data_IF_434423692988
#
_entry.id   IF_434423692988
#
_cell.length_a   1.000
_cell.length_b   1.000
_cell.length_c   1.000
_cell.angle_alpha   90.00
_cell.angle_beta   90.00
_cell.angle_gamma   90.00
#
_symmetry.space_group_name_H-M   'P 1'
#
loop_
_entity.id
_entity.type
_entity.pdbx_description
1 polymer ?
#
# COMPACT_ATOMS: atom_id res chain seq x y z
N UNK A 1 1.85 -2.48 3.92
CA UNK A 1 2.22 -1.79 1.58
C UNK A 1 1.43 -2.95 1.25
N UNK A 2 0.37 -2.65 -0.03
CA UNK A 2 -0.83 -3.59 -0.29
C UNK A 2 -0.73 -2.43 -2.22
N UNK A 3 -0.66 -3.38 -3.09
CA UNK A 3 -0.69 -2.81 -4.18
C UNK A 3 -2.06 -3.34 -5.19
N UNK A 4 -3.30 -3.30 -5.12
CA UNK A 4 -4.55 -3.32 -5.35
C UNK A 4 -4.12 -4.47 -6.79
N UNK A 5 -3.04 -3.50 -7.43
CA UNK A 5 -3.73 -4.02 -9.00
C UNK A 5 -2.27 -5.28 -9.01
N UNK A 6 -1.58 -5.71 -8.17
CA UNK A 6 -0.91 -6.81 -8.16
C UNK A 6 -1.10 -7.67 -6.96
N UNK A 7 -2.48 -7.33 -6.39
CA UNK A 7 -2.87 -8.31 -5.13
C UNK A 7 -2.40 -9.93 -5.85
N UNK A 8 -3.33 -10.42 -6.72
CA UNK A 8 -3.82 -11.60 -7.29
C UNK A 8 -2.36 -12.37 -7.40
N UNK A 9 -1.12 -11.25 -7.70
CA UNK A 9 0.62 -12.51 -7.81
C UNK A 9 1.00 -12.57 -6.47
N UNK A 10 0.63 -12.22 -5.82
CA UNK A 10 0.79 -12.47 -4.03
C UNK A 10 0.14 -13.35 -3.31
N UNK A 11 -1.49 -12.87 -3.07
CA UNK A 11 -2.60 -13.64 -2.32
C UNK A 11 -3.72 -14.41 -3.24
N UNK A 12 -3.89 -14.29 -4.62
CA UNK A 12 -4.12 -14.57 -5.22
C UNK A 12 -4.71 -16.03 -5.53
N UNK A 13 -3.95 -17.19 -5.41
CA UNK A 13 -3.57 -18.75 -5.73
C UNK A 13 -4.25 -18.78 -4.01
N UNK A 14 -3.50 -18.62 -2.99
CA UNK A 14 -3.73 -18.97 -1.67
C UNK A 14 -5.27 -18.43 -1.02
N UNK A 15 -6.05 -17.29 -1.57
CA UNK A 15 -7.25 -16.93 -1.44
C UNK A 15 -8.18 -17.85 -2.15
N UNK A 16 -8.13 -17.97 -3.30
CA UNK A 16 -8.84 -18.87 -4.03
C UNK A 16 -8.74 -20.48 -3.36
N UNK A 17 -7.61 -20.92 -3.03
CA UNK A 17 -7.93 -22.57 -2.55
C UNK A 17 -8.30 -22.16 -1.34
N UNK A 18 -8.14 -21.84 -0.57
CA UNK A 18 -9.10 -21.30 0.63
C UNK A 18 -10.49 -21.24 0.60
N UNK A 19 -11.08 -19.74 -0.41
CA UNK A 19 -12.48 -19.97 -0.99
C UNK A 19 -13.26 -21.48 -0.88
N UNK A 20 -12.48 -22.06 -2.25
CA UNK A 20 -13.31 -23.15 -2.17
C UNK A 20 -13.42 -24.70 -1.18
N UNK A 21 -12.59 -24.26 0.15
CA UNK A 21 -12.81 -25.29 0.70
C UNK A 21 -13.80 -24.29 1.99
N UNK A 22 -14.26 -23.26 2.00
CA UNK A 22 -14.96 -22.65 2.81
C UNK A 22 -16.38 -22.87 2.65
N UNK A 23 -16.97 -23.19 3.94
CA UNK A 23 -18.30 -23.91 3.99
C UNK A 23 -19.16 -22.00 3.57
N UNK A 24 -20.62 -23.16 2.49
CA UNK A 24 -21.15 -21.83 2.42
C UNK A 24 -22.03 -20.39 3.11
N UNK A 25 -21.95 -21.62 4.48
CA UNK A 25 -22.70 -20.95 5.99
C UNK A 25 -22.27 -19.70 6.39
N UNK A 26 -21.13 -19.79 5.86
CA UNK A 26 -20.08 -18.53 6.59
C UNK A 26 -20.40 -17.15 5.93
N UNK A 27 -20.42 -15.88 6.83
CA UNK A 27 -20.39 -14.66 6.02
C UNK A 27 -19.03 -14.62 5.13
N UNK A 28 -19.37 -13.53 4.40
CA UNK A 28 -17.81 -12.99 3.21
C UNK A 28 -16.65 -12.81 4.31
N UNK A 29 -15.92 -13.23 3.20
CA UNK A 29 -14.67 -13.05 4.01
C UNK A 29 -14.26 -11.28 3.62
N UNK A 30 -14.11 -10.96 4.72
CA UNK A 30 -13.65 -9.27 4.62
C UNK A 30 -12.11 -9.34 4.41
N UNK A 31 -11.72 -8.20 3.77
CA UNK A 31 -10.51 -7.82 3.39
C UNK A 31 -10.36 -6.71 3.62
N UNK A 32 -9.24 -5.75 4.67
CA UNK A 32 -9.12 -4.84 5.43
C UNK A 32 -7.58 -4.60 4.27
N UNK A 33 -7.34 -2.89 4.07
CA UNK A 33 -6.25 -2.91 2.95
C UNK A 33 -6.42 -1.36 3.26
N UNK A 34 -5.02 -0.46 2.87
CA UNK A 34 -5.11 0.72 2.67
C UNK A 34 -3.65 1.23 2.85
N UNK A 35 -4.06 2.39 3.10
CA UNK A 35 -2.41 3.45 3.50
C UNK A 35 -2.38 4.71 3.81
N UNK A 36 -1.62 5.82 3.77
CA UNK A 36 -1.89 7.29 3.60
C UNK A 36 -2.79 7.55 2.75
N UNK A 37 -3.72 8.62 3.45
CA UNK A 37 -4.83 9.31 3.09
C UNK A 37 -4.20 10.90 3.18
N UNK A 38 -4.77 11.52 1.56
CA UNK A 38 -4.67 13.13 1.71
C UNK A 38 -5.29 13.46 0.08
N UNK A 39 -6.22 13.68 0.39
CA UNK A 39 -6.71 14.27 -0.69
C UNK A 39 -7.00 16.07 -0.71
N UNK A 40 -6.39 16.58 -1.34
CA UNK A 40 -6.13 18.15 -2.03
C UNK A 40 -5.88 18.24 -3.71
N UNK A 41 -6.48 18.75 -3.89
CA UNK A 41 -6.75 18.69 -5.77
C UNK A 41 -5.21 19.98 -5.85
N UNK A 42 -4.34 20.27 -5.15
CA UNK A 42 -2.58 20.50 -5.21
C UNK A 42 -2.32 19.26 -5.12
N UNK A 43 -2.45 17.79 -4.85
CA UNK A 43 -1.52 16.87 -4.87
C UNK A 43 -1.25 16.00 -6.30
N UNK A 44 -0.52 16.94 -7.00
CA UNK A 44 -0.29 16.05 -8.19
C UNK A 44 1.24 16.58 -8.51
N UNK A 45 2.11 15.64 -9.19
CA UNK A 45 3.47 15.84 -9.46
C UNK A 45 4.93 15.95 -7.92
N UNK A 46 4.93 17.07 -7.90
CA UNK A 46 6.00 17.25 -6.24
C UNK A 46 5.41 17.13 -5.36
N UNK A 47 4.09 18.08 -5.10
CA UNK A 47 3.10 18.00 -3.93
C UNK A 47 2.81 16.49 -3.44
N UNK A 48 2.38 15.85 -4.57
CA UNK A 48 2.05 14.00 -4.44
C UNK A 48 3.21 14.03 -3.45
N UNK A 49 4.40 14.27 -4.56
CA UNK A 49 5.39 13.10 -4.03
C UNK A 49 6.05 13.37 -2.83
N UNK A 50 5.94 15.23 -2.00
CA UNK A 50 6.22 15.21 -0.57
C UNK A 50 5.66 14.52 0.31
N UNK A 51 4.29 14.24 -0.09
CA UNK A 51 3.26 13.52 1.20
C UNK A 51 3.23 12.17 0.68
N UNK A 52 3.50 11.28 -0.02
CA UNK A 52 4.04 10.25 -0.24
C UNK A 52 5.14 9.36 0.10
N UNK A 53 6.54 10.42 0.53
CA UNK A 53 7.77 10.65 0.64
C UNK A 53 7.81 9.93 2.61
N UNK A 54 6.77 10.57 2.91
CA UNK A 54 6.32 10.61 4.41
C UNK A 54 6.45 9.38 4.34
N UNK A 55 5.68 8.13 3.60
CA UNK A 55 5.44 6.79 3.94
C UNK A 55 7.09 5.83 3.74
N UNK A 56 7.84 6.66 3.00
CA UNK A 56 9.46 5.86 2.68
C UNK A 56 10.09 4.66 3.58
N UNK A 57 10.29 5.50 5.16
CA UNK A 57 10.83 5.28 5.85
C UNK A 57 10.10 3.87 6.65
N UNK A 58 8.77 4.39 6.59
CA UNK A 58 8.10 3.26 7.32
C UNK A 58 8.56 1.81 6.03
N UNK A 59 8.23 1.82 5.16
CA UNK A 59 8.01 0.91 3.93
C UNK A 59 9.62 0.43 3.95
N UNK A 60 10.63 1.24 4.05
CA UNK A 60 12.15 0.72 4.23
C UNK A 60 12.23 0.00 5.44
N UNK A 61 11.91 0.29 6.89
CA UNK A 61 11.88 -0.35 7.52
C UNK A 61 11.42 -2.13 7.59
N UNK A 62 10.37 -2.21 6.96
CA UNK A 62 9.38 -3.44 6.20
C UNK A 62 10.11 -3.84 5.45
N UNK A 63 10.16 -3.42 4.60
CA UNK A 63 11.32 -4.36 2.85
C UNK A 63 12.38 -4.68 3.40
N UNK A 64 13.41 -3.76 4.32
CA UNK A 64 14.50 -3.78 4.98
C UNK A 64 15.18 -4.78 6.02
N UNK A 65 13.86 -4.10 7.26
CA UNK A 65 14.62 -4.59 8.29
C UNK A 65 13.73 -5.30 9.37
N UNK A 66 12.64 -5.88 8.70
CA UNK A 66 11.49 -6.68 9.72
C UNK A 66 11.98 -7.90 9.90
N UNK A 67 13.09 -8.80 9.20
CA UNK A 67 13.14 -9.88 8.94
C UNK A 67 14.72 -10.00 8.23
N UNK A 68 15.50 -11.33 9.06
CA UNK A 68 16.42 -11.72 8.44
C UNK A 68 16.26 -12.27 6.78
N UNK A 69 17.98 -11.98 5.71
CA UNK A 69 17.62 -12.56 4.62
C UNK A 69 17.01 -13.78 4.33
N UNK A 70 16.08 -13.66 3.31
CA UNK A 70 15.31 -14.69 3.16
C UNK A 70 14.53 -15.36 3.90
N UNK A 71 14.18 -14.31 4.91
CA UNK A 71 12.88 -14.61 6.00
C UNK A 71 12.37 -13.10 6.24
N UNK A 72 12.25 -12.71 5.36
CA UNK A 72 10.97 -11.43 5.17
C UNK A 72 10.38 -11.14 4.52
N UNK A 73 9.04 -11.57 4.68
CA UNK A 73 7.94 -11.76 4.24
C UNK A 73 7.62 -10.31 3.37
N UNK A 74 7.96 -9.01 3.73
CA UNK A 74 7.83 -7.85 3.11
C UNK A 74 8.69 -7.88 1.88
N UNK A 75 9.79 -8.15 1.86
CA UNK A 75 11.01 -8.05 1.14
C UNK A 75 10.09 -9.01 -0.14
N UNK A 76 9.76 -10.23 0.32
CA UNK A 76 8.76 -11.59 -0.58
C UNK A 76 7.44 -10.78 -1.39
N UNK A 77 6.66 -10.25 -0.84
CA UNK A 77 6.22 -9.42 -1.15
C UNK A 77 6.35 -8.23 -2.31
N UNK A 78 7.61 -7.10 -2.04
CA UNK A 78 8.36 -6.26 -3.16
C UNK A 78 8.71 -7.02 -4.38
N UNK A 79 9.19 -8.68 -4.26
CA UNK A 79 9.99 -9.25 -5.06
C UNK A 79 8.81 -9.82 -6.08
N UNK A 80 7.28 -10.22 -4.87
CA UNK A 80 6.42 -10.57 -6.16
C UNK A 80 5.64 -9.44 -6.69
N UNK A 81 5.64 -8.39 -6.52
CA UNK A 81 5.58 -6.92 -7.04
C UNK A 81 6.28 -6.77 -8.11
N UNK A 82 7.15 -7.64 -8.40
CA UNK A 82 8.12 -7.66 -9.38
C UNK A 82 9.36 -6.22 -9.31
N UNK A 83 9.50 -5.93 -8.15
CA UNK A 83 10.42 -5.53 -7.61
C UNK A 83 11.69 -5.93 -6.75
N UNK A 84 11.90 -7.01 -7.48
CA UNK A 84 13.05 -7.88 -7.01
C UNK A 84 14.67 -7.12 -6.82
N UNK A 85 15.53 -6.52 -7.84
CA UNK A 85 16.23 -5.62 -7.47
C UNK A 85 16.22 -4.58 -6.42
N UNK A 86 15.24 -3.68 -6.19
CA UNK A 86 15.01 -2.76 -5.15
C UNK A 86 14.79 -3.28 -3.65
N UNK A 87 13.69 -4.38 -3.79
CA UNK A 87 14.01 -5.41 -2.53
C UNK A 87 15.01 -5.94 -1.97
N UNK A 88 15.96 -6.36 -2.93
CA UNK A 88 17.53 -6.38 -2.54
C UNK A 88 18.33 -5.37 -2.17
N UNK A 89 18.33 -4.05 -2.78
CA UNK A 89 19.08 -2.81 -2.30
C UNK A 89 18.48 -2.46 -1.44
N UNK A 90 17.28 -2.25 -0.69
CA UNK A 90 16.35 -1.91 0.45
C UNK A 90 16.70 -2.54 1.31
N UNK A 91 17.30 -3.85 0.96
CA UNK A 91 17.16 -4.98 2.48
C UNK A 91 18.87 -4.88 3.04
N UNK A 92 19.83 -4.60 1.88
CA UNK A 92 21.08 -4.52 1.93
C UNK A 92 21.76 -3.21 2.79
N UNK A 93 20.72 -1.83 2.18
CA UNK A 93 21.23 -0.77 2.57
C UNK A 93 20.77 -0.42 4.20
N UNK A 94 19.67 -1.36 4.60
CA UNK A 94 18.76 -1.36 6.01
C UNK A 94 19.76 -2.35 6.82
N UNK A 95 20.00 -3.48 6.63
CA UNK A 95 20.61 -3.90 7.55
C UNK A 95 22.43 -3.49 7.78
N UNK A 96 22.63 -2.61 6.76
CA UNK A 96 24.16 -2.02 6.73
C UNK A 96 23.68 -0.56 7.67
N UNK A 97 22.84 -0.64 7.82
CA UNK A 97 22.15 0.89 8.80
C UNK A 97 22.30 2.35 8.14
N UNK A 98 22.34 1.94 6.32
CA UNK A 98 21.98 3.27 5.94
C UNK A 98 20.41 3.50 5.70
N UNK A 99 19.79 4.03 6.48
CA UNK A 99 18.30 3.97 6.63
C UNK A 99 17.71 5.13 5.76
N UNK A 100 17.74 5.90 5.58
CA UNK A 100 18.16 6.99 4.20
C UNK A 100 17.75 6.76 2.78
N UNK A 101 19.52 6.20 2.63
CA UNK A 101 19.21 5.32 1.52
C UNK A 101 18.53 4.44 1.35
N UNK A 102 18.09 3.57 2.05
CA UNK A 102 17.05 2.61 2.03
C UNK A 102 15.62 3.21 1.74
N UNK A 103 15.46 3.96 2.37
CA UNK A 103 13.94 4.74 1.90
C UNK A 103 13.88 4.97 0.52
N UNK A 104 15.32 5.72 -0.21
CA UNK A 104 15.31 6.30 -1.23
C UNK A 104 15.13 5.74 -2.55
N UNK A 105 15.70 4.26 -1.89
CA UNK A 105 16.01 3.26 -3.49
C UNK A 105 14.31 2.66 -3.45
N UNK A 106 13.56 2.79 -2.70
CA UNK A 106 12.20 2.23 -2.78
C UNK A 106 11.10 3.23 -3.84
N UNK A 107 10.82 2.49 -5.22
CA UNK A 107 10.02 3.08 -6.44
C UNK A 107 8.65 3.77 -6.07
N UNK A 108 8.99 5.43 -6.26
CA UNK A 108 7.87 5.99 -6.35
C UNK A 108 6.90 5.47 -6.61
N UNK A 109 6.55 5.02 -7.66
CA UNK A 109 5.23 4.48 -8.33
C UNK A 109 4.54 3.54 -7.33
N UNK A 110 5.33 2.36 -6.32
CA UNK A 110 4.93 1.86 -5.17
C UNK A 110 4.34 2.56 -4.21
N UNK A 111 5.09 3.68 -3.68
CA UNK A 111 4.24 4.91 -2.71
C UNK A 111 3.33 5.15 -3.34
N UNK A 112 3.07 5.71 -4.32
CA UNK A 112 1.54 5.66 -5.08
C UNK A 112 0.33 5.02 -5.17
N UNK A 113 1.03 3.74 -5.75
CA UNK A 113 -0.64 2.84 -6.04
C UNK A 113 -0.33 2.41 -4.51
N UNK A 114 0.39 2.23 -3.63
CA UNK A 114 0.07 1.72 -2.38
C UNK A 114 -0.76 2.85 -1.46
N UNK A 115 -1.00 3.98 -1.31
CA UNK A 115 -1.37 4.76 -0.70
C UNK A 115 -2.90 5.62 -1.25
N UNK A 116 -3.43 6.50 -0.29
CA UNK A 116 -4.63 7.38 -1.21
C UNK A 116 -4.44 8.68 -0.90
N UNK A 117 -3.42 9.41 -1.97
CA UNK A 117 -2.52 10.97 -1.59
C UNK A 117 -2.66 11.44 -3.55
N UNK A 118 -3.74 12.66 -3.64
CA UNK A 118 -4.28 12.88 -4.66
C UNK A 118 -5.13 13.71 -4.65
N UNK A 119 -5.85 14.27 -5.78
CA UNK A 119 -6.87 14.95 -6.14
C UNK A 119 -8.16 13.60 -6.01
N UNK A 120 -9.23 14.26 -6.04
CA UNK A 120 -10.46 13.52 -5.89
C UNK A 120 -10.60 12.83 -6.70
N UNK A 121 -10.44 12.88 -8.12
CA UNK A 121 -10.43 12.04 -9.12
C UNK A 121 -9.47 11.02 -9.31
N UNK A 122 -8.07 10.95 -9.06
CA UNK A 122 -7.37 10.05 -8.39
C UNK A 122 -7.97 9.31 -7.42
N UNK A 123 -8.12 9.79 -6.09
CA UNK A 123 -8.84 9.00 -5.39
C UNK A 123 -10.04 8.23 -5.49
N UNK A 124 -10.71 8.62 -6.05
CA UNK A 124 -11.85 7.56 -6.95
C UNK A 124 -10.78 6.52 -7.71
N UNK A 125 -10.29 6.67 -8.42
CA UNK A 125 -9.85 5.48 -9.38
C UNK A 125 -9.10 4.79 -8.32
N UNK A 126 -8.11 4.83 -7.11
CA UNK A 126 -7.84 4.17 -6.24
C UNK A 126 -8.75 3.44 -5.50
N UNK A 127 -9.71 3.78 -4.92
CA UNK A 127 -10.82 3.33 -4.42
C UNK A 127 -11.62 2.15 -5.33
N UNK A 128 -11.56 2.13 -6.58
CA UNK A 128 -12.14 1.15 -7.38
C UNK A 128 -11.15 0.24 -7.65
N UNK A 129 -9.82 0.61 -7.81
CA UNK A 129 -8.64 -0.51 -7.84
C UNK A 129 -8.69 -1.46 -6.76
N UNK A 130 -8.91 -0.83 -5.52
CA UNK A 130 -8.88 -1.56 -3.99
C UNK A 130 -10.14 -2.52 -3.93
N UNK A 131 -11.66 -1.98 -4.52
CA UNK A 131 -12.61 -2.56 -4.86
C UNK A 131 -12.68 -4.03 -5.62
N UNK A 132 -11.81 -3.59 -6.80
CA UNK A 132 -11.33 -4.43 -7.65
C UNK A 132 -10.46 -5.53 -7.79
N UNK A 133 -9.86 -5.13 -6.17
CA UNK A 133 -8.71 -6.35 -5.67
C UNK A 133 -9.65 -6.86 -4.32
N UNK A 134 -10.85 -6.82 -4.35
CA UNK A 134 -12.07 -7.70 -3.27
C UNK A 134 -11.74 -7.27 -2.47
N UNK A 135 -10.76 -5.72 -1.75
CA UNK A 135 -10.67 -5.21 -0.39
C UNK A 135 -12.37 -4.45 -0.06
N UNK A 136 -13.13 -5.21 1.41
CA UNK A 136 -14.47 -4.85 1.46
C UNK A 136 -13.46 -3.82 2.83
N UNK A 137 -12.80 -3.31 3.44
CA UNK A 137 -12.48 -2.80 4.51
C UNK A 137 -11.18 -1.53 3.96
N UNK A 138 -11.79 -0.47 3.66
CA UNK A 138 -10.87 0.38 3.55
C UNK A 138 -10.06 0.98 4.28
N UNK A 139 -8.56 0.91 5.11
CA UNK A 139 -8.59 1.40 6.01
C UNK A 139 -7.22 1.85 5.85
N UNK A 140 -7.18 3.35 6.29
CA UNK A 140 -6.60 4.45 6.25
C UNK A 140 -6.45 5.52 7.37
N UNK A 141 -4.62 6.23 7.08
CA UNK A 141 -4.41 6.66 7.79
C UNK A 141 -4.06 8.31 7.22
N UNK A 142 -5.07 9.11 7.63
CA UNK A 142 -5.14 10.41 7.55
C UNK A 142 -3.64 11.06 7.62
N UNK A 143 -2.85 12.11 6.72
CA UNK A 143 -1.61 12.93 6.84
C UNK A 143 -2.41 14.68 6.87
N UNK A 144 -2.08 14.98 7.64
CA UNK A 144 -2.37 17.05 7.78
C UNK A 144 -2.79 16.90 9.08
N UNK A 145 -3.25 18.46 8.62
CA UNK A 145 -3.67 18.89 10.26
C UNK A 145 -5.58 18.63 10.20
N UNK A 146 -6.01 18.04 9.27
CA UNK A 146 -7.62 17.67 9.88
C UNK A 146 -7.83 16.15 9.35
N UNK A 147 -7.74 15.61 10.24
CA UNK A 147 -7.76 13.77 9.73
C UNK A 147 -9.18 13.54 9.76
N UNK A 148 -9.80 14.61 10.48
CA UNK A 148 -11.36 14.07 10.57
C UNK A 148 -12.00 14.37 9.42
N UNK A 149 -11.39 15.65 8.60
CA UNK A 149 -12.36 16.01 7.24
C UNK A 149 -11.95 15.79 6.32
N UNK A 150 -10.67 14.61 6.45
CA UNK A 150 -10.03 13.87 5.20
C UNK A 150 -10.89 12.60 5.18
N UNK A 151 -11.36 11.99 6.46
CA UNK A 151 -12.49 10.99 6.47
C UNK A 151 -13.50 11.22 6.02
N UNK A 152 -14.36 12.14 6.62
CA UNK A 152 -15.43 12.64 5.81
C UNK A 152 -15.39 13.09 4.23
N UNK A 153 -14.21 13.62 3.89
CA UNK A 153 -14.52 13.53 2.25
C UNK A 153 -13.99 12.49 1.56
N UNK A 154 -13.08 11.31 1.92
CA UNK A 154 -12.85 10.02 1.76
C UNK A 154 -14.60 9.44 1.50
N UNK A 155 -15.68 9.23 2.61
CA UNK A 155 -16.82 8.87 2.79
C UNK A 155 -17.73 9.28 1.89
N UNK A 156 -17.75 10.14 1.26
CA UNK A 156 -18.00 11.31 0.34
C UNK A 156 -17.81 10.89 -1.40
N UNK A 157 -16.67 10.01 -1.26
CA UNK A 157 -16.50 9.63 -2.43
C UNK A 157 -16.67 8.00 -2.56
N UNK A 158 -16.49 7.18 -1.72
CA UNK A 158 -16.87 5.23 -1.33
C UNK A 158 -17.91 5.83 -1.56
N UNK A 159 -19.07 6.76 -0.80
CA UNK A 159 -20.72 6.84 -0.81
C UNK A 159 -21.36 6.74 -2.50
N UNK A 160 -20.84 7.50 -2.93
CA UNK A 160 -21.05 8.82 -4.27
C UNK A 160 -20.94 8.20 -5.23
#
# INVERSE_FOLDING_TARGET
MFIPEKYHTVWGPQLKAGLAKRSPDRKRLDISAGGMLAIDEKLVGDEQKKVLDLGRPHMALYVGGMGARGKNFYNDIARAYGYEKEADEVQDLYLDGKKDEAAAALPAEWLALANLVGPRSYIKERIAAYKEAGVTVLSVNPVGPDPVGQIELLRTLVDG
#
